data_IF_485924366715
#
_entry.id   IF_485924366715
#
_cell.length_a   1.000
_cell.length_b   1.000
_cell.length_c   1.000
_cell.angle_alpha   90.00
_cell.angle_beta   90.00
_cell.angle_gamma   90.00
#
_symmetry.space_group_name_H-M   'P 1'
#
loop_
_entity.id
_entity.type
_entity.pdbx_description
1 polymer ?
#
# COMPACT_ATOMS: atom_id res chain seq x y z
N UNK A 1 5.72 4.17 40.11
CA UNK A 1 6.71 3.26 39.61
C UNK A 1 7.64 3.46 39.21
N UNK A 2 8.75 3.92 39.49
CA UNK A 2 9.86 4.23 38.33
C UNK A 2 10.43 2.80 37.71
N UNK A 3 10.55 2.51 36.53
CA UNK A 3 10.95 1.68 35.85
C UNK A 3 12.34 1.86 35.05
N UNK A 4 13.37 1.32 35.77
CA UNK A 4 14.97 2.23 35.57
C UNK A 4 15.56 1.07 35.00
N UNK A 5 15.60 -0.22 35.13
CA UNK A 5 16.52 -1.31 35.10
C UNK A 5 15.64 -1.85 33.58
N UNK A 6 17.12 -1.74 32.25
CA UNK A 6 16.46 -2.22 31.35
C UNK A 6 17.49 -3.35 31.20
N UNK A 7 16.68 -4.47 30.46
CA UNK A 7 17.84 -5.92 30.36
C UNK A 7 17.94 -6.32 28.92
N UNK A 8 18.24 -5.14 27.60
CA UNK A 8 17.60 -5.45 26.55
C UNK A 8 19.03 -4.99 25.82
N UNK A 9 19.65 -3.47 26.29
CA UNK A 9 20.15 -2.79 25.81
C UNK A 9 21.75 -2.55 26.25
N UNK A 10 23.19 -2.58 25.49
CA UNK A 10 24.06 -2.51 26.53
C UNK A 10 24.29 -1.20 26.92
N UNK A 11 25.06 -0.77 27.52
CA UNK A 11 25.25 0.61 28.42
C UNK A 11 25.40 1.55 27.62
N UNK A 12 26.40 1.50 26.76
CA UNK A 12 26.50 3.23 25.85
C UNK A 12 24.90 3.17 25.15
N UNK A 13 24.08 2.52 24.72
CA UNK A 13 23.21 2.69 24.24
C UNK A 13 22.12 3.54 25.47
N UNK A 14 22.13 2.54 26.67
CA UNK A 14 21.49 3.90 27.71
C UNK A 14 21.99 4.82 28.31
N UNK A 15 23.44 5.05 28.04
CA UNK A 15 24.19 6.29 28.20
C UNK A 15 23.88 7.54 27.64
N UNK A 16 23.76 7.36 25.85
CA UNK A 16 23.58 8.13 24.88
C UNK A 16 22.15 8.09 24.78
N UNK A 17 20.85 7.72 25.71
CA UNK A 17 19.26 7.61 25.40
C UNK A 17 19.64 8.91 26.54
N UNK A 18 20.14 8.46 27.82
CA UNK A 18 20.27 9.28 28.82
C UNK A 18 20.45 10.87 28.79
N UNK A 19 21.49 10.59 27.80
CA UNK A 19 22.40 12.49 27.78
C UNK A 19 21.61 12.57 26.56
N UNK A 20 20.97 12.23 25.52
CA UNK A 20 19.62 12.92 24.43
C UNK A 20 18.30 13.43 25.30
N UNK A 21 17.81 12.52 26.33
CA UNK A 21 16.59 13.26 26.96
C UNK A 21 17.05 14.08 27.87
N UNK A 22 18.46 14.09 28.58
CA UNK A 22 18.54 14.97 29.72
C UNK A 22 18.67 16.57 28.97
N UNK A 23 19.21 16.64 27.91
CA UNK A 23 19.33 17.83 26.95
C UNK A 23 17.91 18.58 26.67
N UNK A 24 17.22 17.08 25.89
CA UNK A 24 15.60 17.61 25.30
C UNK A 24 14.33 17.63 26.30
N UNK A 25 14.24 16.96 27.77
CA UNK A 25 13.36 16.68 28.65
C UNK A 25 13.77 17.77 29.52
N UNK A 26 12.47 18.51 30.12
CA UNK A 26 12.31 19.50 30.91
C UNK A 26 10.88 19.46 31.21
N UNK A 27 10.29 20.44 32.07
CA UNK A 27 9.29 20.51 33.06
C UNK A 27 8.20 21.21 31.49
N UNK A 28 8.44 21.85 30.73
CA UNK A 28 8.04 22.36 29.27
C UNK A 28 7.92 21.64 28.29
N UNK A 29 8.87 20.93 27.96
CA UNK A 29 8.53 19.85 26.80
C UNK A 29 8.30 18.19 27.03
N UNK A 30 8.78 18.06 28.06
CA UNK A 30 8.35 16.19 28.80
C UNK A 30 7.54 16.42 29.82
N UNK A 31 7.02 17.29 30.61
CA UNK A 31 6.40 17.35 31.87
C UNK A 31 7.35 16.78 33.10
N UNK A 32 8.34 16.86 32.64
CA UNK A 32 9.68 15.76 33.56
C UNK A 32 10.58 16.24 33.78
N UNK A 33 11.34 16.75 34.82
CA UNK A 33 12.81 16.70 34.97
C UNK A 33 13.73 15.97 34.73
N UNK A 34 13.90 15.56 33.60
CA UNK A 34 14.68 14.16 33.19
C UNK A 34 16.69 14.35 33.93
N UNK A 35 16.53 13.46 35.04
CA UNK A 35 17.59 13.55 35.78
C UNK A 35 17.87 12.48 36.26
N UNK A 36 19.23 12.35 37.28
CA UNK A 36 19.49 10.86 37.60
C UNK A 36 18.78 9.69 38.12
N UNK A 37 17.27 10.39 38.55
CA UNK A 37 16.06 9.43 39.59
C UNK A 37 15.30 8.67 37.90
N UNK A 38 15.59 9.21 36.76
CA UNK A 38 14.97 8.56 35.58
C UNK A 38 15.87 8.07 34.68
N UNK A 39 17.10 8.26 34.69
CA UNK A 39 18.25 7.74 34.20
C UNK A 39 17.98 6.16 33.24
N UNK A 40 17.69 5.30 32.65
CA UNK A 40 18.13 3.57 32.48
C UNK A 40 19.04 3.41 33.10
N UNK A 41 19.09 2.26 33.73
CA UNK A 41 20.26 1.51 34.37
C UNK A 41 20.50 0.36 33.30
N UNK A 42 21.70 -0.07 32.71
CA UNK A 42 21.53 -1.68 32.85
C UNK A 42 21.11 -2.99 33.91
N UNK A 43 20.39 -3.68 33.69
CA UNK A 43 19.67 -4.20 34.73
C UNK A 43 20.77 -5.65 35.03
N UNK A 44 21.84 -6.26 33.78
CA UNK A 44 22.69 -6.91 34.62
C UNK A 44 23.88 -6.68 34.44
N UNK A 45 24.70 -7.43 34.39
CA UNK A 45 26.26 -7.19 34.56
C UNK A 45 26.73 -7.43 33.28
N UNK A 46 26.49 -8.31 32.15
CA UNK A 46 26.93 -8.64 30.54
C UNK A 46 26.46 -7.32 29.96
N UNK A 47 25.63 -6.44 30.30
CA UNK A 47 24.91 -4.94 29.90
C UNK A 47 25.97 -3.69 29.86
N UNK A 48 26.71 -3.88 31.02
CA UNK A 48 27.64 -2.85 31.91
C UNK A 48 28.82 -2.85 31.47
N UNK A 49 29.33 -4.22 30.41
CA UNK A 49 31.04 -4.80 29.89
C UNK A 49 30.90 -3.63 28.31
N UNK A 50 31.10 -2.10 28.91
CA UNK A 50 31.69 -1.00 27.75
C UNK A 50 32.25 -2.22 26.24
N UNK A 51 31.96 -2.03 24.91
CA UNK A 51 32.56 -2.24 23.88
C UNK A 51 32.54 -0.99 22.76
N UNK A 52 34.00 -0.97 22.76
CA UNK A 52 33.79 -0.15 21.31
C UNK A 52 32.58 -0.04 20.33
N UNK A 53 32.74 -1.18 19.80
CA UNK A 53 31.47 -1.33 18.88
C UNK A 53 30.38 -1.04 19.02
N UNK A 54 29.49 -0.74 20.30
CA UNK A 54 28.37 -0.32 20.74
C UNK A 54 28.16 0.78 20.76
N UNK A 55 29.03 1.82 20.37
CA UNK A 55 29.40 3.17 20.72
C UNK A 55 28.19 3.91 19.41
N UNK A 56 27.39 4.88 20.21
CA UNK A 56 25.92 5.56 19.55
C UNK A 56 26.70 6.37 18.51
N UNK A 57 26.38 6.60 17.20
CA UNK A 57 26.76 7.43 16.41
C UNK A 57 25.76 8.32 15.67
N UNK A 58 25.99 10.15 15.68
CA UNK A 58 25.03 11.13 15.20
C UNK A 58 25.41 10.97 14.01
N UNK A 59 24.16 10.98 12.96
CA UNK A 59 24.85 11.42 11.61
C UNK A 59 23.72 12.51 11.00
N UNK A 60 24.56 13.56 10.85
CA UNK A 60 23.74 15.13 10.29
C UNK A 60 23.79 14.86 9.16
N UNK A 61 22.73 15.97 8.42
CA UNK A 61 22.46 15.50 7.53
C UNK A 61 21.46 17.07 7.28
N UNK A 62 21.90 17.41 6.09
CA UNK A 62 21.57 19.12 5.75
C UNK A 62 20.47 19.20 4.53
N UNK A 63 19.22 19.11 4.69
CA UNK A 63 18.28 19.03 4.18
C UNK A 63 17.88 20.15 3.45
N UNK A 64 19.06 20.88 3.53
CA UNK A 64 18.58 22.59 2.39
C UNK A 64 18.30 22.23 1.35
N UNK A 65 18.86 21.53 0.53
CA UNK A 65 18.64 20.97 -0.76
C UNK A 65 17.71 20.40 -1.48
N UNK A 66 17.48 19.90 -0.67
CA UNK A 66 16.35 18.74 -0.66
C UNK A 66 14.72 19.74 -1.32
N UNK A 67 14.63 21.06 -0.85
CA UNK A 67 13.29 22.04 -0.93
C UNK A 67 13.09 21.99 -2.31
N UNK A 68 13.87 21.97 -3.35
CA UNK A 68 13.63 22.40 -4.79
C UNK A 68 12.56 21.50 -5.58
N UNK A 69 12.30 20.10 -4.94
CA UNK A 69 12.02 18.78 -5.24
C UNK A 69 10.23 18.92 -4.61
N UNK A 70 9.77 20.02 -3.80
CA UNK A 70 8.43 19.77 -3.45
C UNK A 70 6.98 19.85 -4.46
N UNK A 71 6.18 18.92 -4.69
CA UNK A 71 5.43 19.44 -5.45
C UNK A 71 4.22 19.62 -4.65
N UNK A 72 3.07 20.37 -5.14
CA UNK A 72 2.22 20.80 -4.71
C UNK A 72 1.15 20.25 -3.60
N UNK A 73 1.21 18.53 -3.84
CA UNK A 73 0.53 17.84 -3.41
C UNK A 73 1.59 16.96 -1.70
N UNK A 74 2.81 17.82 -1.73
CA UNK A 74 3.36 17.59 -0.56
C UNK A 74 2.97 18.06 0.52
N UNK A 75 2.84 20.03 0.57
CA UNK A 75 2.53 21.07 1.14
C UNK A 75 0.81 20.65 2.16
N UNK A 76 -0.28 19.94 1.63
CA UNK A 76 -1.07 19.54 2.37
C UNK A 76 -1.18 18.32 3.23
N UNK A 77 -0.24 17.94 3.68
CA UNK A 77 0.15 16.71 4.60
C UNK A 77 0.40 17.53 6.31
N UNK A 78 -0.28 17.65 6.68
CA UNK A 78 -0.19 18.66 7.86
C UNK A 78 1.09 18.26 9.22
N UNK A 79 2.16 18.57 9.17
CA UNK A 79 2.95 18.43 10.33
C UNK A 79 3.76 17.13 10.76
N UNK A 80 3.45 16.18 9.43
CA UNK A 80 4.59 14.88 9.50
C UNK A 80 5.75 15.01 8.90
N UNK A 81 7.20 15.41 9.21
CA UNK A 81 8.04 15.05 9.00
C UNK A 81 8.62 14.04 8.47
N UNK A 82 8.30 13.79 7.16
CA UNK A 82 8.82 12.95 6.36
C UNK A 82 10.16 12.55 5.79
N UNK A 83 10.52 11.98 5.81
CA UNK A 83 12.42 10.82 5.82
C UNK A 83 12.34 11.48 4.18
N UNK A 84 13.53 13.04 4.11
CA UNK A 84 14.00 13.05 3.11
C UNK A 84 14.88 11.71 1.81
N UNK A 85 14.85 11.97 0.51
CA UNK A 85 15.90 11.31 -0.35
C UNK A 85 17.15 10.94 0.23
N UNK A 86 17.77 12.09 0.81
CA UNK A 86 19.10 12.20 1.35
C UNK A 86 19.12 11.54 2.42
N UNK A 87 18.81 11.48 3.74
CA UNK A 87 18.35 10.94 4.68
C UNK A 87 18.65 9.26 4.54
N UNK A 88 17.31 8.87 3.51
CA UNK A 88 17.30 7.84 3.29
C UNK A 88 19.09 7.25 2.31
N UNK A 89 19.54 7.92 1.71
CA UNK A 89 20.90 7.98 0.89
C UNK A 89 21.89 8.20 2.13
N UNK A 90 21.80 8.43 3.50
CA UNK A 90 22.48 8.26 3.97
C UNK A 90 22.38 7.02 4.75
N UNK A 91 21.31 6.75 5.45
CA UNK A 91 21.01 5.79 6.16
C UNK A 91 21.57 4.00 4.92
N UNK A 92 21.21 4.42 3.59
CA UNK A 92 22.18 2.89 3.29
C UNK A 92 23.30 3.32 3.11
N UNK A 93 24.41 4.95 2.75
CA UNK A 93 25.67 4.39 2.69
C UNK A 93 26.21 4.25 4.36
N UNK A 94 25.38 4.31 5.98
CA UNK A 94 25.98 3.80 6.65
C UNK A 94 26.00 2.23 6.97
N UNK A 95 24.50 1.42 6.53
CA UNK A 95 24.52 0.29 6.47
C UNK A 95 25.41 -0.46 5.88
N UNK A 96 25.94 0.04 4.50
CA UNK A 96 26.79 -0.44 3.38
C UNK A 96 28.26 0.07 4.21
N UNK A 97 28.57 0.47 5.08
CA UNK A 97 29.54 0.81 5.99
C UNK A 97 29.68 0.13 6.90
N UNK A 98 28.75 -0.19 7.68
CA UNK A 98 28.41 -1.40 8.29
C UNK A 98 28.97 -2.76 7.90
N UNK A 99 28.45 -2.82 6.65
CA UNK A 99 28.44 -4.07 6.22
C UNK A 99 29.83 -4.29 5.34
N UNK A 100 30.75 -3.45 4.55
CA UNK A 100 31.62 -3.71 4.13
C UNK A 100 33.00 -3.42 5.31
N UNK A 101 32.70 -2.26 6.10
CA UNK A 101 34.04 -2.56 6.82
C UNK A 101 34.15 -2.82 8.24
N UNK A 102 32.75 -3.22 8.84
CA UNK A 102 33.03 -3.96 10.12
C UNK A 102 32.15 -5.25 9.95
N UNK A 103 31.86 -6.12 8.99
CA UNK A 103 31.00 -7.02 8.66
C UNK A 103 30.20 -7.34 9.21
N UNK A 104 29.17 -6.44 9.77
CA UNK A 104 27.94 -6.83 10.56
C UNK A 104 27.06 -7.21 9.36
N UNK A 105 26.30 -8.59 9.87
CA UNK A 105 25.35 -8.78 8.38
C UNK A 105 24.08 -7.93 8.47
N UNK A 106 23.37 -7.90 7.72
CA UNK A 106 21.98 -7.42 7.37
C UNK A 106 21.10 -7.31 8.42
N UNK A 107 20.62 -9.23 8.63
CA UNK A 107 19.40 -9.21 9.76
C UNK A 107 20.06 -9.15 11.19
N UNK A 108 20.66 -8.38 11.52
CA UNK A 108 21.63 -7.83 12.53
C UNK A 108 21.71 -5.97 12.71
N UNK A 109 20.79 -6.03 11.32
CA UNK A 109 20.59 -4.50 11.23
C UNK A 109 19.11 -3.77 11.48
N UNK A 110 18.55 -2.99 12.11
CA UNK A 110 17.21 -2.90 12.09
C UNK A 110 16.95 -1.13 12.21
N UNK A 111 16.25 -0.76 11.06
CA UNK A 111 16.12 0.62 10.87
C UNK A 111 14.56 0.84 11.92
N UNK A 112 14.92 1.64 12.48
CA UNK A 112 13.41 2.56 13.36
C UNK A 112 13.05 3.79 12.53
N UNK A 113 11.91 3.92 11.96
CA UNK A 113 11.56 5.06 11.89
C UNK A 113 10.32 5.61 12.59
N UNK A 114 10.32 7.15 12.40
CA UNK A 114 8.91 7.79 13.51
C UNK A 114 7.93 7.56 13.16
N UNK A 115 7.75 7.55 11.38
CA UNK A 115 6.45 7.14 11.29
C UNK A 115 6.41 5.87 9.95
N UNK A 116 5.37 5.32 9.45
CA UNK A 116 5.24 4.41 8.32
C UNK A 116 4.98 5.19 7.22
N UNK A 117 4.26 6.31 7.34
CA UNK A 117 3.96 7.08 5.95
C UNK A 117 5.17 7.46 4.62
N UNK A 118 6.24 6.80 4.84
CA UNK A 118 7.05 6.41 3.39
C UNK A 118 7.94 5.19 3.61
N UNK A 119 7.57 4.19 3.99
CA UNK A 119 7.98 2.96 3.62
C UNK A 119 8.28 2.14 2.48
N UNK A 120 7.87 2.75 1.61
CA UNK A 120 7.94 2.45 0.00
C UNK A 120 9.04 3.33 -0.32
N UNK A 121 8.93 4.55 -0.38
CA UNK A 121 10.29 5.33 -0.62
C UNK A 121 11.69 4.58 -0.09
N UNK A 122 12.03 3.89 1.35
CA UNK A 122 12.88 3.06 1.38
C UNK A 122 13.16 1.64 1.40
N UNK A 123 11.46 1.74 0.67
CA UNK A 123 11.64 0.03 -0.09
C UNK A 123 12.33 -0.17 -1.34
N UNK A 124 11.98 0.98 -2.27
CA UNK A 124 12.51 1.54 -3.41
C UNK A 124 13.98 1.64 -3.47
N UNK A 125 13.97 2.51 -2.37
CA UNK A 125 15.61 2.93 -2.09
C UNK A 125 16.93 1.57 -2.07
N UNK A 126 16.40 1.71 -0.73
CA UNK A 126 17.27 0.26 -1.10
C UNK A 126 16.97 -1.19 -2.15
N UNK A 127 15.99 -1.59 -2.38
CA UNK A 127 15.83 -2.59 -3.78
C UNK A 127 16.83 -2.01 -4.72
N UNK A 128 16.84 -0.97 -5.07
CA UNK A 128 18.14 0.30 -5.84
C UNK A 128 19.30 -0.22 -5.90
N UNK A 129 19.81 -0.59 -4.53
CA UNK A 129 20.95 -0.58 -3.49
C UNK A 129 21.11 -2.63 -3.63
N UNK A 130 20.41 -3.05 -3.72
CA UNK A 130 20.05 -4.36 -3.03
C UNK A 130 20.66 -5.00 -1.98
N UNK A 131 19.92 -3.95 -0.74
CA UNK A 131 20.14 -4.02 0.42
C UNK A 131 18.74 -4.76 0.49
N UNK A 132 18.91 -6.23 1.09
CA UNK A 132 17.15 -7.18 1.64
C UNK A 132 17.17 -6.21 3.29
N UNK A 133 15.53 -5.94 2.69
CA UNK A 133 14.90 -5.35 3.85
C UNK A 133 13.55 -6.42 4.10
N UNK A 134 13.16 -6.51 5.31
CA UNK A 134 11.76 -6.59 6.06
C UNK A 134 11.01 -5.83 6.67
N UNK A 135 10.37 -5.14 6.11
CA UNK A 135 9.35 -4.32 6.64
C UNK A 135 7.71 -4.86 7.12
N UNK A 136 7.47 -4.67 8.08
CA UNK A 136 6.26 -4.47 8.40
C UNK A 136 5.20 -3.51 7.42
N UNK A 137 4.84 -4.33 6.29
CA UNK A 137 4.48 -3.09 4.97
C UNK A 137 2.65 -3.68 5.37
N UNK A 138 2.26 -3.59 6.84
CA UNK A 138 1.04 -4.71 6.63
C UNK A 138 -0.35 -3.97 6.39
N UNK A 139 -0.03 -2.81 5.68
CA UNK A 139 -1.44 -2.17 4.35
C UNK A 139 -1.34 -1.16 3.45
N UNK A 140 0.35 -1.16 3.07
CA UNK A 140 0.18 0.30 2.04
C UNK A 140 -0.56 -0.45 0.95
N UNK A 141 -0.07 -1.88 0.77
CA UNK A 141 -0.16 -2.51 -0.67
C UNK A 141 -2.03 -3.34 -1.15
N UNK A 142 -2.24 -3.08 0.75
CA UNK A 142 -3.68 -4.12 0.13
C UNK A 142 -4.81 -3.08 -0.29
N UNK A 143 -4.36 -2.15 -0.55
CA UNK A 143 -5.63 -1.31 -1.54
C UNK A 143 -4.83 -1.52 -3.35
N UNK A 144 -4.13 -2.13 -3.63
CA UNK A 144 -3.50 -2.09 -4.26
C UNK A 144 -3.09 -3.76 -5.06
N UNK A 145 -3.72 -4.99 -4.19
CA UNK A 145 -3.39 -6.08 -4.45
C UNK A 145 -4.86 -6.08 -5.68
N UNK A 146 -4.79 -7.27 -6.18
CA UNK A 146 -5.46 -7.70 -7.53
C UNK A 146 -6.93 -7.85 -7.04
N UNK A 147 -7.13 -8.40 -5.72
CA UNK A 147 -8.38 -9.12 -5.38
C UNK A 147 -9.22 -7.90 -5.24
N UNK A 148 -8.90 -6.97 -4.58
CA UNK A 148 -9.17 -5.60 -3.78
C UNK A 148 -9.55 -4.70 -4.89
N UNK A 149 -8.46 -4.60 -6.17
CA UNK A 149 -8.54 -3.68 -7.02
C UNK A 149 -9.93 -3.90 -7.74
N UNK A 150 -10.40 -5.44 -8.27
CA UNK A 150 -11.08 -6.13 -8.99
C UNK A 150 -12.83 -5.65 -8.15
N UNK A 151 -12.77 -5.59 -6.56
CA UNK A 151 -13.84 -4.89 -6.15
C UNK A 151 -13.83 -3.61 -6.56
N UNK A 152 -13.25 -3.14 -5.59
CA UNK A 152 -13.31 -1.49 -6.14
C UNK A 152 -13.47 -1.39 -7.80
N UNK A 153 -13.02 -1.78 -8.63
CA UNK A 153 -13.78 -1.47 -10.12
C UNK A 153 -15.02 -1.93 -10.56
N UNK A 154 -15.48 -3.15 -9.79
CA UNK A 154 -17.03 -3.37 -9.46
C UNK A 154 -17.38 -2.42 -9.01
N UNK A 155 -17.15 -1.78 -7.63
CA UNK A 155 -18.00 -0.71 -7.17
C UNK A 155 -18.28 0.62 -7.95
N UNK A 156 -17.23 0.96 -8.45
CA UNK A 156 -17.10 2.01 -9.31
C UNK A 156 -18.06 1.93 -10.53
N UNK A 157 -18.21 0.20 -11.45
CA UNK A 157 -19.20 0.05 -12.56
C UNK A 157 -20.69 0.02 -11.81
N UNK A 158 -20.72 -0.21 -10.98
CA UNK A 158 -22.40 -0.08 -10.44
C UNK A 158 -22.68 1.10 -9.86
N UNK A 159 -21.42 1.98 -9.69
CA UNK A 159 -22.08 3.15 -9.50
C UNK A 159 -22.18 4.20 -10.86
N UNK A 160 -21.15 4.21 -11.69
CA UNK A 160 -20.94 4.25 -13.02
C UNK A 160 -20.88 3.46 -14.02
N UNK A 161 -21.28 2.29 -14.95
CA UNK A 161 -20.77 2.16 -16.24
C UNK A 161 -20.32 2.60 -17.19
N UNK A 162 -21.07 3.58 -17.42
CA UNK A 162 -20.03 4.74 -18.54
C UNK A 162 -18.71 5.19 -18.52
N UNK A 163 -17.54 4.30 -17.13
CA UNK A 163 -16.41 4.11 -16.96
C UNK A 163 -15.45 3.37 -17.73
N UNK A 164 -15.15 3.32 -19.02
CA UNK A 164 -14.86 2.06 -19.51
C UNK A 164 -13.48 1.33 -19.11
N UNK A 165 -12.63 2.36 -18.47
CA UNK A 165 -11.59 0.99 -17.46
C UNK A 165 -12.10 -0.07 -16.50
N UNK A 166 -12.94 0.50 -15.66
CA UNK A 166 -13.34 -0.02 -14.60
C UNK A 166 -14.47 -1.79 -14.82
N UNK A 167 -15.19 -1.43 -15.95
CA UNK A 167 -15.79 -2.18 -16.74
C UNK A 167 -15.32 -2.67 -17.54
N UNK A 168 -14.47 -2.85 -18.26
CA UNK A 168 -13.86 -3.76 -18.79
C UNK A 168 -13.02 -4.28 -17.79
N UNK A 169 -12.30 -3.89 -16.59
CA UNK A 169 -11.97 -4.60 -15.71
C UNK A 169 -12.41 -6.03 -14.96
N UNK A 170 -13.49 -5.61 -14.55
CA UNK A 170 -14.96 -6.32 -14.47
C UNK A 170 -15.08 -7.27 -15.03
N UNK A 171 -15.69 -7.14 -16.81
CA UNK A 171 -15.79 -7.74 -17.45
C UNK A 171 -14.44 -9.00 -17.63
N UNK A 172 -13.26 -8.58 -17.49
CA UNK A 172 -12.63 -9.52 -17.56
C UNK A 172 -11.90 -10.07 -16.80
N UNK A 173 -12.54 -9.85 -15.07
CA UNK A 173 -12.30 -10.39 -13.86
C UNK A 173 -13.08 -11.77 -13.88
N UNK A 174 -12.13 -12.67 -12.76
CA UNK A 174 -12.60 -14.15 -12.80
C UNK A 174 -14.40 -14.44 -12.48
N UNK A 175 -14.95 -13.13 -12.37
CA UNK A 175 -16.72 -13.09 -12.12
C UNK A 175 -17.27 -13.14 -13.32
N UNK A 176 -16.89 -12.79 -14.28
CA UNK A 176 -17.51 -12.79 -15.34
C UNK A 176 -16.44 -13.40 -16.61
N UNK A 177 -14.93 -13.49 -16.53
CA UNK A 177 -14.34 -14.26 -17.06
C UNK A 177 -14.30 -13.76 -18.61
N UNK A 178 -14.38 -12.72 -19.21
CA UNK A 178 -14.75 -12.55 -21.11
C UNK A 178 -13.22 -12.15 -21.26
N UNK A 179 -12.67 -12.61 -22.10
CA UNK A 179 -11.22 -12.93 -22.89
C UNK A 179 -11.18 -11.86 -23.57
N UNK A 180 -9.97 -11.44 -23.93
CA UNK A 180 -9.88 -10.20 -24.94
C UNK A 180 -10.50 -10.15 -26.43
N UNK A 181 -10.64 -11.59 -26.82
CA UNK A 181 -11.51 -11.75 -27.94
C UNK A 181 -12.67 -11.05 -28.43
N UNK A 182 -13.70 -11.60 -27.19
CA UNK A 182 -15.00 -11.53 -26.84
C UNK A 182 -15.16 -9.83 -26.38
N UNK A 183 -13.70 -8.90 -25.73
CA UNK A 183 -14.00 -7.73 -25.59
C UNK A 183 -13.80 -7.01 -26.79
N UNK A 184 -12.73 -7.50 -27.72
CA UNK A 184 -12.54 -6.68 -28.94
C UNK A 184 -13.81 -7.05 -30.07
N UNK A 185 -14.51 -7.96 -29.97
CA UNK A 185 -15.78 -8.05 -30.67
C UNK A 185 -16.85 -7.32 -30.57
N UNK A 186 -17.11 -6.85 -28.94
CA UNK A 186 -18.14 -5.68 -28.09
C UNK A 186 -17.52 -4.69 -28.65
N UNK A 187 -16.38 -3.90 -29.02
CA UNK A 187 -15.76 -2.80 -28.66
C UNK A 187 -16.23 -2.23 -30.24
N UNK A 188 -16.28 -3.29 -31.33
CA UNK A 188 -16.49 -3.30 -32.38
C UNK A 188 -18.08 -2.70 -32.76
N UNK A 189 -18.91 -2.93 -32.16
CA UNK A 189 -20.59 -2.91 -32.22
C UNK A 189 -20.55 -1.18 -31.87
N UNK A 190 -20.59 -0.53 -32.99
CA UNK A 190 -21.06 0.80 -33.43
C UNK A 190 -21.91 1.02 -33.94
N UNK A 191 -22.77 2.53 -34.40
CA UNK A 191 -23.83 3.00 -34.98
C UNK A 191 -23.09 3.63 -36.30
N UNK A 192 -23.53 3.87 -37.54
CA UNK A 192 -22.98 4.10 -38.63
C UNK A 192 -22.85 5.28 -38.60
N UNK A 193 -23.42 6.27 -37.65
CA UNK A 193 -23.27 7.73 -37.35
C UNK A 193 -22.48 7.86 -36.09
N UNK A 194 -22.41 6.95 -35.22
CA UNK A 194 -21.69 7.36 -34.07
C UNK A 194 -20.34 6.56 -33.82
N UNK A 195 -19.51 6.39 -34.46
CA UNK A 195 -18.19 5.77 -33.69
C UNK A 195 -17.84 5.68 -32.38
N UNK A 196 -17.85 7.22 -31.36
CA UNK A 196 -17.35 7.27 -30.30
C UNK A 196 -18.34 7.42 -29.32
N UNK A 197 -18.35 5.95 -28.56
CA UNK A 197 -19.06 5.81 -27.07
C UNK A 197 -18.49 4.78 -26.33
N UNK A 198 -19.16 5.02 -25.02
CA UNK A 198 -18.72 4.86 -24.18
C UNK A 198 -18.58 2.88 -24.29
N UNK A 199 -17.82 2.45 -23.57
CA UNK A 199 -17.98 1.05 -23.76
C UNK A 199 -19.44 -0.28 -23.81
N UNK A 200 -20.02 0.60 -22.54
CA UNK A 200 -21.61 -0.03 -22.47
C UNK A 200 -22.29 0.25 -23.27
N UNK A 201 -22.27 1.52 -24.06
CA UNK A 201 -23.58 1.45 -25.67
C UNK A 201 -23.00 0.07 -26.49
N UNK A 202 -22.06 -0.50 -26.31
CA UNK A 202 -21.30 -1.33 -26.71
C UNK A 202 -21.75 -2.37 -26.61
N UNK A 203 -21.27 -2.61 -25.51
CA UNK A 203 -22.30 -3.87 -24.91
C UNK A 203 -23.97 -3.94 -25.00
N UNK A 204 -24.41 -2.83 -24.72
CA UNK A 204 -26.23 -2.96 -25.01
C UNK A 204 -26.42 -3.19 -26.42
N UNK A 205 -25.71 -2.60 -27.45
CA UNK A 205 -25.87 -2.65 -28.89
C UNK A 205 -25.80 -4.48 -29.45
N UNK A 206 -24.43 -5.04 -28.73
CA UNK A 206 -24.05 -6.21 -28.87
C UNK A 206 -25.46 -7.14 -28.46
N UNK A 207 -26.21 -7.04 -27.52
CA UNK A 207 -27.19 -7.56 -27.37
C UNK A 207 -28.63 -7.08 -27.79
N UNK A 208 -28.76 -6.10 -28.42
CA UNK A 208 -29.88 -5.68 -28.98
C UNK A 208 -29.83 -6.24 -30.52
N UNK A 209 -28.32 -6.81 -30.73
CA UNK A 209 -27.56 -7.02 -32.46
C UNK A 209 -28.21 -6.02 -33.85
N UNK A 210 -28.66 -4.65 -32.96
CA UNK A 210 -28.68 -3.41 -33.64
C UNK A 210 -27.06 -2.98 -34.66
N UNK A 211 -25.98 -2.82 -34.19
CA UNK A 211 -25.24 -2.78 -34.26
C UNK A 211 -24.78 -2.43 -35.77
N UNK A 212 -23.50 -2.08 -36.28
CA UNK A 212 -23.10 -2.57 -37.99
C UNK A 212 -22.78 -3.80 -37.63
N UNK A 213 -21.70 -4.24 -36.63
CA UNK A 213 -20.89 -5.66 -36.72
C UNK A 213 -21.88 -6.97 -35.69
N UNK A 214 -23.27 -6.90 -35.58
CA UNK A 214 -24.20 -7.42 -34.65
C UNK A 214 -23.50 -9.23 -34.97
N UNK A 215 -23.32 -9.22 -36.47
CA UNK A 215 -22.66 -10.69 -36.51
C UNK A 215 -21.74 -11.49 -36.03
N UNK A 216 -20.76 -10.62 -35.66
CA UNK A 216 -19.10 -10.91 -34.83
C UNK A 216 -19.92 -11.66 -32.90
N UNK A 217 -20.95 -11.27 -32.66
CA UNK A 217 -21.83 -11.43 -31.72
C UNK A 217 -22.50 -12.98 -32.09
N UNK A 218 -21.92 -14.41 -31.58
CA UNK A 218 -22.55 -15.56 -31.59
C UNK A 218 -23.04 -15.30 -30.19
N UNK A 219 -23.75 -17.03 -30.26
CA UNK A 219 -24.88 -17.07 -29.47
C UNK A 219 -24.84 -17.20 -28.08
N UNK A 220 -22.93 -17.50 -27.95
CA UNK A 220 -22.50 -18.05 -26.30
C UNK A 220 -22.44 -16.63 -25.76
N UNK A 221 -21.81 -15.64 -26.84
CA UNK A 221 -21.12 -14.82 -26.20
C UNK A 221 -22.55 -13.72 -25.68
N UNK A 222 -23.44 -13.74 -26.88
CA UNK A 222 -24.56 -12.83 -26.33
C UNK A 222 -25.22 -13.75 -24.97
N UNK A 223 -25.11 -14.99 -24.23
CA UNK A 223 -25.72 -15.93 -23.15
C UNK A 223 -24.70 -14.68 -22.37
N UNK A 224 -23.58 -14.28 -22.23
CA UNK A 224 -22.60 -14.04 -21.65
C UNK A 224 -22.55 -12.61 -21.58
N UNK A 225 -23.22 -11.53 -22.26
CA UNK A 225 -23.24 -10.60 -22.14
C UNK A 225 -25.05 -10.16 -21.04
N UNK A 226 -26.11 -11.11 -22.11
CA UNK A 226 -27.22 -11.19 -20.90
C UNK A 226 -27.21 -11.11 -19.16
N UNK A 227 -26.00 -12.08 -19.14
CA UNK A 227 -25.87 -12.45 -17.55
C UNK A 227 -24.86 -11.27 -17.37
N UNK A 228 -24.12 -10.84 -17.76
CA UNK A 228 -23.31 -9.68 -17.36
C UNK A 228 -24.63 -8.59 -16.94
N UNK A 229 -25.41 -8.11 -17.90
CA UNK A 229 -25.89 -7.03 -17.40
C UNK A 229 -27.03 -7.69 -16.42
N UNK A 230 -27.83 -8.59 -16.66
CA UNK A 230 -28.58 -8.46 -15.38
C UNK A 230 -28.01 -8.65 -14.52
N UNK A 231 -26.77 -9.50 -14.46
CA UNK A 231 -26.18 -9.60 -12.63
C UNK A 231 -25.47 -8.01 -12.50
N UNK A 232 -25.51 -7.38 -13.13
CA UNK A 232 -25.27 -5.77 -12.95
C UNK A 232 -26.04 -5.04 -12.23
N UNK A 233 -27.66 -5.51 -13.05
CA UNK A 233 -28.53 -4.69 -12.65
C UNK A 233 -29.02 -4.83 -11.30
N UNK A 234 -29.40 -5.69 -11.37
CA UNK A 234 -29.22 -6.77 -9.69
C UNK A 234 -28.72 -6.07 -8.82
N UNK A 235 -27.23 -5.55 -9.18
CA UNK A 235 -26.28 -5.13 -7.99
C UNK A 235 -26.49 -3.60 -7.99
N UNK A 236 -26.72 -3.20 -9.11
CA UNK A 236 -27.36 -1.38 -8.92
C UNK A 236 -28.84 -1.22 -8.48
N UNK A 237 -29.60 -2.16 -8.43
CA UNK A 237 -30.75 -1.95 -7.55
C UNK A 237 -30.79 -2.11 -6.08
N UNK A 238 -29.60 -3.16 -6.07
CA UNK A 238 -29.46 -3.31 -4.52
C UNK A 238 -28.59 -2.00 -3.93
N UNK A 239 -27.73 -1.59 -4.61
CA UNK A 239 -26.63 -0.51 -4.29
C UNK A 239 -27.72 0.65 -3.52
N UNK A 240 -28.81 0.94 -4.14
CA UNK A 240 -29.97 2.12 -3.73
C UNK A 240 -30.58 1.56 -3.07
N UNK A 241 -30.60 0.11 -1.73
CA UNK A 241 -31.22 0.24 -0.81
C UNK A 241 -30.48 -0.37 -0.01
N UNK A 242 -29.37 -1.01 -0.09
CA UNK A 242 -28.47 -1.85 1.23
C UNK A 242 -27.56 -0.98 1.51
N UNK A 243 -27.02 -1.57 2.57
CA UNK A 243 -25.36 -0.73 3.26
C UNK A 243 -24.56 -1.52 2.03
N UNK A 244 -23.65 -0.51 2.38
CA UNK A 244 -21.96 -1.03 1.51
C UNK A 244 -21.82 -2.21 2.04
N UNK A 245 -21.71 -2.32 3.01
CA UNK A 245 -21.28 -4.28 3.78
C UNK A 245 -22.36 -4.91 2.99
N UNK A 246 -23.12 -5.34 3.40
CA UNK A 246 -24.05 -5.65 2.08
C UNK A 246 -24.33 -6.20 0.53
N UNK A 247 -24.27 -4.74 0.07
CA UNK A 247 -24.04 -5.34 -0.89
C UNK A 247 -22.51 -5.96 -1.47
N UNK A 248 -20.94 -6.02 -0.50
CA UNK A 248 -20.14 -6.35 -0.92
C UNK A 248 -20.43 -8.07 -0.41
N UNK A 249 -21.48 -8.32 0.27
CA UNK A 249 -21.23 -9.55 0.56
C UNK A 249 -22.27 -10.21 -0.38
N UNK A 250 -23.19 -9.68 -1.22
CA UNK A 250 -23.87 -10.23 -2.18
C UNK A 250 -23.21 -10.38 -3.38
N UNK A 251 -22.42 -9.67 -3.67
CA UNK A 251 -21.50 -9.30 -4.81
C UNK A 251 -20.43 -11.00 -4.34
N UNK A 252 -20.18 -10.57 -3.42
CA UNK A 252 -19.32 -12.02 -3.32
C UNK A 252 -20.06 -13.31 -2.95
N UNK A 253 -20.97 -13.60 -2.80
CA UNK A 253 -22.38 -14.29 -2.89
C UNK A 253 -22.74 -14.63 -4.15
N UNK A 254 -22.81 -13.96 -5.11
CA UNK A 254 -23.58 -14.30 -6.30
C UNK A 254 -22.58 -14.18 -7.17
N UNK A 255 -20.80 -14.55 -6.98
CA UNK A 255 -20.38 -14.84 -7.91
C UNK A 255 -18.92 -15.33 -7.40
N UNK A 256 -19.24 -15.87 -6.06
CA UNK A 256 -17.90 -16.93 -5.48
C UNK A 256 -16.77 -16.19 -5.53
N UNK A 257 -16.85 -14.80 -5.38
CA UNK A 257 -15.43 -14.30 -5.47
C UNK A 257 -14.70 -14.61 -4.23
N UNK A 258 -15.31 -14.72 -2.97
CA UNK A 258 -14.76 -14.82 -1.84
C UNK A 258 -13.77 -15.89 -2.17
N UNK A 259 -14.63 -17.29 -2.48
CA UNK A 259 -14.02 -18.49 -2.19
C UNK A 259 -12.99 -18.87 -3.46
N UNK A 260 -13.04 -17.99 -4.21
CA UNK A 260 -11.91 -18.03 -5.68
C UNK A 260 -10.62 -17.06 -5.43
N UNK A 261 -10.81 -16.20 -4.26
CA UNK A 261 -10.00 -15.37 -3.57
C UNK A 261 -9.30 -16.27 -3.09
N UNK A 262 -10.05 -17.33 -1.73
CA UNK A 262 -9.24 -18.28 -0.82
C UNK A 262 -8.60 -19.45 -1.58
N UNK A 263 -9.31 -19.26 -2.84
CA UNK A 263 -8.29 -20.77 -3.65
C UNK A 263 -6.73 -20.61 -4.09
N UNK A 264 -6.66 -18.82 -4.25
CA UNK A 264 -5.43 -18.52 -4.64
C UNK A 264 -3.93 -18.94 -3.82
N UNK A 265 -3.19 -19.19 -4.71
CA UNK A 265 -1.79 -19.31 -3.14
C UNK A 265 -1.48 -18.30 -2.47
N UNK A 266 -1.47 -18.44 -1.25
CA UNK A 266 -1.60 -17.25 -0.13
C UNK A 266 -2.73 -16.75 -0.07
N UNK A 267 -3.96 -17.04 -0.44
CA UNK A 267 -6.00 -16.85 -0.12
C UNK A 267 -5.63 -17.80 1.46
N UNK A 268 -5.33 -17.10 2.65
CA UNK A 268 -5.71 -18.05 3.65
C UNK A 268 -7.18 -17.43 4.43
#
# INVERSE_FOLDING_TARGET
ILLKENFRSHVEVLDATNDVFRHLMDEEVGEIDYNQTHYLVAGSDKQQMALPQHRAEFLLYDGSQDQEEKTEDEEASLGVETISKGEILLVIKEILRLRRVEKVPFNEITLLTATRTRNDAILEAFDQYHIPIVADSGQAHYLESLEVMVMLDTLRTINNPMHDYPLVALMKSPMFDFDEDELARISLQTLPEQKQMAFYHKVQLALEKTAEHANLIDAKLLAKIENFLKVLSTWRTAAMTSSLYDLLWKIYEDRYYYDYVGALPNGA
#
